data_IF_158373716773
#
_entry.id   IF_158373716773
#
_cell.length_a   1.000
_cell.length_b   1.000
_cell.length_c   1.000
_cell.angle_alpha   90.00
_cell.angle_beta   90.00
_cell.angle_gamma   90.00
#
_symmetry.space_group_name_H-M   'P 1'
#
loop_
_entity.id
_entity.type
_entity.pdbx_description
1 polymer ?
#
# COMPACT_ATOMS: atom_id res chain seq x y z
N UNK A 1 20.16 -9.67 -13.98
CA UNK A 1 19.29 -9.53 -15.39
C UNK A 1 18.95 -10.83 -15.42
N UNK A 2 17.48 -10.53 -16.15
CA UNK A 2 17.03 -12.14 -16.49
C UNK A 2 17.77 -12.99 -18.18
N UNK A 3 17.95 -11.73 -18.72
CA UNK A 3 18.12 -11.79 -20.16
C UNK A 3 19.46 -12.73 -20.37
N UNK A 4 20.24 -12.78 -19.40
CA UNK A 4 21.75 -13.46 -19.96
C UNK A 4 21.57 -14.90 -19.64
N UNK A 5 20.97 -15.42 -18.75
CA UNK A 5 20.65 -16.81 -18.15
C UNK A 5 19.37 -17.36 -19.09
N UNK A 6 19.23 -18.84 -19.21
CA UNK A 6 18.13 -19.54 -19.64
C UNK A 6 17.36 -19.63 -18.69
N UNK A 7 17.19 -18.89 -17.52
CA UNK A 7 16.02 -19.19 -16.59
C UNK A 7 14.86 -18.67 -17.12
N UNK A 8 14.44 -18.08 -18.01
CA UNK A 8 13.34 -17.49 -18.65
C UNK A 8 12.79 -18.74 -19.50
N UNK A 9 13.42 -19.94 -20.44
CA UNK A 9 12.82 -20.76 -20.42
C UNK A 9 11.85 -21.99 -19.84
N UNK A 10 12.29 -21.69 -18.38
CA UNK A 10 11.51 -22.53 -17.27
C UNK A 10 10.35 -21.73 -16.66
N UNK A 11 9.88 -20.69 -17.67
CA UNK A 11 8.80 -20.00 -17.77
C UNK A 11 7.62 -20.44 -18.79
N UNK A 12 8.11 -20.99 -19.99
CA UNK A 12 7.09 -21.26 -20.84
C UNK A 12 5.75 -21.39 -20.69
N UNK A 13 4.38 -20.99 -21.11
CA UNK A 13 3.21 -21.04 -21.39
C UNK A 13 2.81 -21.06 -19.86
N UNK A 14 3.58 -19.77 -19.30
CA UNK A 14 3.42 -19.78 -17.45
C UNK A 14 2.66 -18.22 -17.77
N UNK A 15 2.57 -17.58 -18.93
CA UNK A 15 2.70 -16.41 -18.80
C UNK A 15 0.87 -16.02 -18.20
N UNK A 16 0.00 -16.76 -18.02
CA UNK A 16 -1.31 -16.11 -17.58
C UNK A 16 -1.53 -17.41 -16.36
N UNK A 17 -0.69 -17.77 -15.60
CA UNK A 17 -0.77 -18.90 -14.96
C UNK A 17 -0.77 -18.53 -13.39
N UNK A 18 -1.29 -19.04 -12.87
CA UNK A 18 -1.77 -18.66 -11.57
C UNK A 18 -0.31 -18.84 -10.85
N UNK A 19 0.10 -18.16 -8.93
CA UNK A 19 1.32 -18.25 -8.30
C UNK A 19 1.45 -19.63 -8.16
N UNK A 20 0.00 -20.47 -7.87
CA UNK A 20 0.24 -22.25 -7.48
C UNK A 20 1.02 -23.22 -8.55
N UNK A 21 0.42 -22.76 -9.93
CA UNK A 21 1.46 -23.65 -11.19
C UNK A 21 2.54 -23.00 -11.44
N UNK A 22 3.34 -21.66 -10.94
CA UNK A 22 4.86 -21.29 -11.53
C UNK A 22 4.94 -22.03 -10.15
N UNK A 23 4.70 -22.01 -8.81
CA UNK A 23 5.60 -22.66 -8.04
C UNK A 23 5.34 -23.99 -7.83
N UNK A 24 4.46 -24.56 -8.56
CA UNK A 24 4.65 -26.19 -8.85
C UNK A 24 5.24 -26.63 -10.14
N UNK A 25 5.88 -25.55 -10.49
CA UNK A 25 6.69 -26.46 -11.85
C UNK A 25 8.26 -26.10 -11.47
N UNK A 26 8.11 -24.53 -10.92
CA UNK A 26 9.22 -24.43 -10.39
C UNK A 26 10.36 -24.59 -9.05
N UNK A 27 9.21 -25.92 -8.37
CA UNK A 27 9.90 -26.16 -7.16
C UNK A 27 10.97 -27.33 -7.06
N UNK A 28 10.90 -27.80 -8.29
CA UNK A 28 12.44 -28.32 -8.77
C UNK A 28 13.83 -28.10 -9.15
N UNK A 29 13.69 -27.05 -9.40
CA UNK A 29 14.50 -26.24 -9.75
C UNK A 29 14.87 -25.30 -8.77
N UNK A 30 16.62 -25.29 -8.58
CA UNK A 30 17.41 -24.12 -7.61
C UNK A 30 18.00 -23.02 -8.66
N UNK A 31 17.87 -22.06 -7.83
CA UNK A 31 18.37 -21.11 -8.72
C UNK A 31 19.19 -19.83 -7.94
N UNK A 32 20.16 -19.66 -8.49
CA UNK A 32 21.37 -19.08 -7.64
C UNK A 32 21.88 -17.27 -8.82
N UNK A 33 22.09 -16.93 -7.71
CA UNK A 33 22.79 -15.39 -8.21
C UNK A 33 23.94 -15.39 -9.05
N UNK A 34 24.12 -15.04 -9.80
CA UNK A 34 25.94 -15.47 -10.39
C UNK A 34 26.79 -14.36 -11.32
N UNK A 35 27.18 -13.26 -11.43
CA UNK A 35 27.42 -12.24 -11.73
C UNK A 35 26.34 -10.97 -12.01
N UNK A 36 25.46 -10.92 -10.78
CA UNK A 36 24.32 -10.12 -11.14
C UNK A 36 23.19 -10.80 -11.63
N UNK A 37 23.16 -12.30 -11.95
CA UNK A 37 22.22 -12.73 -13.35
C UNK A 37 21.41 -14.11 -12.03
N UNK A 38 20.36 -14.23 -12.55
CA UNK A 38 20.00 -15.49 -11.60
C UNK A 38 19.76 -16.80 -12.46
N UNK A 39 20.35 -17.25 -12.67
CA UNK A 39 20.18 -18.53 -13.22
C UNK A 39 20.42 -20.17 -12.39
N UNK A 40 19.80 -20.89 -13.37
CA UNK A 40 19.93 -22.42 -12.78
C UNK A 40 20.76 -23.06 -12.22
N UNK A 41 20.46 -23.73 -11.03
CA UNK A 41 21.85 -24.43 -10.54
C UNK A 41 21.64 -26.02 -10.59
N UNK A 42 21.79 -26.32 -11.67
CA UNK A 42 21.63 -27.64 -12.14
C UNK A 42 21.89 -28.94 -10.95
N UNK A 43 23.25 -28.53 -10.77
CA UNK A 43 24.30 -29.50 -9.56
C UNK A 43 23.66 -29.64 -8.29
N UNK A 44 22.87 -29.38 -7.79
CA UNK A 44 22.45 -29.49 -6.40
C UNK A 44 21.21 -29.71 -6.32
N UNK A 45 20.69 -31.04 -6.60
CA UNK A 45 18.75 -31.61 -6.51
C UNK A 45 18.11 -30.90 -4.97
N UNK A 46 17.10 -30.28 -5.24
CA UNK A 46 16.66 -30.13 -3.95
C UNK A 46 16.51 -31.44 -3.07
N UNK A 47 16.05 -31.75 -1.91
CA UNK A 47 15.64 -32.53 -0.99
C UNK A 47 13.71 -32.81 -1.11
N UNK A 48 13.22 -33.39 -0.79
CA UNK A 48 11.77 -33.62 -0.46
C UNK A 48 11.41 -32.45 0.50
N UNK A 49 12.23 -32.52 1.52
CA UNK A 49 11.90 -31.52 2.86
C UNK A 49 11.52 -30.20 2.10
N UNK A 50 12.81 -29.91 1.48
CA UNK A 50 13.04 -28.50 0.92
C UNK A 50 12.57 -27.93 0.51
N UNK A 51 11.57 -28.87 -0.82
CA UNK A 51 10.56 -28.65 -1.82
C UNK A 51 8.87 -28.22 -0.70
N UNK A 52 8.58 -29.34 0.03
CA UNK A 52 7.36 -29.26 0.76
C UNK A 52 7.14 -27.84 1.45
N UNK A 53 8.14 -27.48 1.96
CA UNK A 53 8.69 -26.03 3.16
C UNK A 53 7.74 -25.05 2.76
N UNK A 54 7.76 -24.86 1.22
CA UNK A 54 6.83 -23.81 0.88
C UNK A 54 5.39 -23.93 0.29
N UNK A 55 4.84 -25.19 0.10
CA UNK A 55 3.90 -25.89 -0.10
C UNK A 55 2.44 -24.72 0.96
N UNK A 56 2.36 -24.85 1.87
CA UNK A 56 1.94 -24.23 2.65
C UNK A 56 1.24 -22.71 2.72
N UNK A 57 2.54 -22.04 2.33
CA UNK A 57 2.45 -20.44 2.02
C UNK A 57 1.96 -19.89 0.84
N UNK A 58 2.26 -20.75 -0.70
CA UNK A 58 1.76 -20.82 -1.35
C UNK A 58 0.24 -21.05 -1.65
N UNK A 59 -0.17 -22.04 -1.10
CA UNK A 59 -2.35 -22.60 -1.02
C UNK A 59 -2.73 -21.49 0.00
N UNK A 60 -1.88 -20.43 0.63
CA UNK A 60 -2.95 -19.04 0.87
C UNK A 60 -2.83 -18.16 -0.16
N UNK A 61 -2.58 -18.20 -1.40
CA UNK A 61 -2.26 -16.70 -2.15
C UNK A 61 -2.63 -17.03 -3.71
N UNK A 62 -3.84 -17.79 -3.69
CA UNK A 62 -4.47 -17.69 -5.04
C UNK A 62 -5.16 -16.99 -5.87
N UNK A 63 -5.35 -15.84 -4.98
CA UNK A 63 -6.00 -14.81 -5.98
C UNK A 63 -4.68 -13.50 -6.35
N UNK A 64 -5.86 -12.92 -7.56
CA UNK A 64 -4.50 -12.18 -8.09
C UNK A 64 -4.69 -11.17 -7.69
N UNK A 65 -5.37 -10.69 -6.97
CA UNK A 65 -5.44 -9.41 -6.25
C UNK A 65 -4.80 -9.46 -4.15
N UNK A 66 -4.26 -8.64 -3.67
CA UNK A 66 -3.82 -8.59 -2.44
C UNK A 66 -5.18 -8.09 -1.79
N UNK A 67 -4.72 -8.89 -0.76
CA UNK A 67 -5.66 -9.53 0.46
C UNK A 67 -6.08 -8.19 0.53
N UNK A 68 -4.90 -6.81 1.02
CA UNK A 68 -6.10 -5.74 1.49
C UNK A 68 -6.60 -5.25 0.53
N UNK A 69 -6.38 -4.98 -0.95
CA UNK A 69 -7.27 -4.69 -2.03
C UNK A 69 -8.20 -5.52 -2.11
N UNK A 70 -8.76 -6.84 -1.99
CA UNK A 70 -10.11 -7.42 -1.15
C UNK A 70 -10.81 -6.34 -1.16
N UNK A 71 -12.17 -6.58 -1.59
CA UNK A 71 -13.37 -6.10 -0.73
C UNK A 71 -13.73 -6.46 0.13
N UNK A 72 -13.88 -8.10 0.31
CA UNK A 72 -13.83 -8.43 1.16
C UNK A 72 -13.18 -8.19 2.02
N UNK A 73 -11.59 -7.82 2.67
CA UNK A 73 -11.10 -7.07 3.79
C UNK A 73 -10.84 -5.77 4.32
N UNK A 74 -11.44 -5.01 2.39
CA UNK A 74 -11.19 -3.55 2.53
C UNK A 74 -12.80 -3.09 3.31
N UNK A 75 -13.85 -3.65 3.09
CA UNK A 75 -15.09 -3.73 3.78
C UNK A 75 -14.92 -3.83 5.62
N UNK A 76 -14.31 -4.92 6.31
CA UNK A 76 -14.75 -4.49 8.16
C UNK A 76 -12.92 -3.61 8.17
N UNK A 77 -12.30 -3.30 7.18
CA UNK A 77 -11.06 -2.36 7.48
C UNK A 77 -11.92 -0.89 7.70
N UNK A 78 -12.84 -0.62 6.32
CA UNK A 78 -13.15 1.08 6.81
C UNK A 78 -14.63 1.15 7.71
N UNK A 79 -15.14 -0.21 7.68
CA UNK A 79 -16.03 -0.09 8.90
C UNK A 79 -15.25 0.64 10.19
N UNK A 80 -14.25 -0.82 10.85
CA UNK A 80 -13.60 -0.16 11.61
C UNK A 80 -12.70 1.02 11.85
N UNK A 81 -12.61 1.62 11.08
CA UNK A 81 -12.57 3.53 10.86
C UNK A 81 -13.44 3.89 11.31
N UNK A 82 -14.51 3.71 10.63
CA UNK A 82 -15.95 4.34 10.82
C UNK A 82 -16.27 4.32 12.33
N UNK A 83 -16.57 3.09 12.66
CA UNK A 83 -16.71 2.48 14.41
C UNK A 83 -15.45 3.58 15.10
N UNK A 84 -14.54 3.73 14.99
CA UNK A 84 -13.80 4.47 15.68
C UNK A 84 -13.65 6.12 15.87
N UNK A 85 -14.25 6.61 14.46
CA UNK A 85 -14.94 7.85 14.70
C UNK A 85 -15.96 7.78 15.66
N UNK A 86 -16.46 7.15 15.55
CA UNK A 86 -17.72 7.28 16.48
C UNK A 86 -17.57 7.02 18.01
N UNK A 87 -16.80 5.72 18.16
CA UNK A 87 -15.95 5.04 19.44
C UNK A 87 -15.22 6.39 20.20
N UNK A 88 -14.75 7.39 19.77
CA UNK A 88 -13.70 8.34 19.95
C UNK A 88 -14.82 9.37 21.00
N UNK A 89 -15.99 10.16 20.52
CA UNK A 89 -16.86 10.55 21.08
C UNK A 89 -17.50 10.05 22.16
N UNK A 90 -17.77 9.05 21.89
CA UNK A 90 -18.88 8.19 22.56
C UNK A 90 -17.89 8.13 24.13
N UNK A 91 -16.41 7.44 23.94
CA UNK A 91 -15.58 7.20 25.42
C UNK A 91 -15.20 8.29 25.89
N UNK A 92 -14.82 9.41 25.11
CA UNK A 92 -14.51 10.66 25.61
C UNK A 92 -15.91 11.62 26.19
N UNK A 93 -16.99 11.68 26.01
CA UNK A 93 -17.98 12.49 26.38
C UNK A 93 -19.35 11.99 27.16
N UNK A 94 -19.07 10.15 27.20
CA UNK A 94 -20.35 9.56 27.57
C UNK A 94 -19.53 8.90 29.06
N UNK A 95 -20.25 9.30 29.92
CA UNK A 95 -20.27 9.21 31.50
C UNK A 95 -19.53 7.63 32.18
N UNK A 96 -20.88 6.87 31.14
CA UNK A 96 -20.59 5.42 31.58
C UNK A 96 -19.73 4.76 30.38
N UNK A 97 -19.50 5.19 29.02
CA UNK A 97 -17.98 4.53 28.49
C UNK A 97 -16.96 5.16 29.26
N UNK A 98 -16.56 6.13 29.55
CA UNK A 98 -15.69 6.89 30.27
C UNK A 98 -14.60 5.67 31.21
N UNK A 99 -15.54 5.10 32.47
CA UNK A 99 -15.28 4.18 32.58
C UNK A 99 -14.25 2.79 31.89
N UNK A 100 -14.61 2.75 30.94
CA UNK A 100 -13.99 1.91 30.20
C UNK A 100 -12.29 2.51 29.49
N UNK A 101 -12.60 4.30 29.94
CA UNK A 101 -10.91 4.40 29.44
C UNK A 101 -10.26 4.58 30.75
N UNK A 102 -10.84 4.71 31.82
CA UNK A 102 -9.98 4.46 32.88
C UNK A 102 -9.58 3.08 33.55
N UNK A 103 -10.61 2.12 32.90
CA UNK A 103 -9.75 0.52 32.97
C UNK A 103 -8.76 -0.19 32.38
N UNK A 104 -8.88 0.66 30.99
CA UNK A 104 -8.11 0.21 29.63
C UNK A 104 -7.62 1.75 28.59
N UNK A 105 -6.82 2.50 29.67
CA UNK A 105 -6.12 3.55 28.94
C UNK A 105 -5.32 3.77 27.62
N UNK A 106 -5.12 2.26 27.42
CA UNK A 106 -4.29 1.57 26.40
C UNK A 106 -5.26 1.22 25.13
N UNK A 107 -6.62 1.18 25.33
CA UNK A 107 -7.70 0.71 24.53
C UNK A 107 -7.62 1.57 22.80
N UNK A 108 -7.71 2.80 23.61
CA UNK A 108 -7.46 4.07 22.40
C UNK A 108 -6.59 3.71 21.21
N UNK A 109 -5.44 3.59 21.73
CA UNK A 109 -3.76 3.57 20.94
C UNK A 109 -3.69 2.08 20.49
N UNK A 110 -4.09 1.36 21.02
CA UNK A 110 -4.46 -0.46 20.63
C UNK A 110 -5.20 -0.01 19.32
N UNK A 111 -6.24 0.26 19.68
CA UNK A 111 -7.23 0.39 18.14
C UNK A 111 -6.47 1.30 17.30
N UNK A 112 -5.56 2.64 17.60
CA UNK A 112 -5.04 3.62 16.44
C UNK A 112 -4.26 2.27 16.06
N UNK A 113 -3.00 1.77 16.59
CA UNK A 113 -1.72 1.09 15.80
C UNK A 113 -2.35 -0.08 15.29
N UNK A 114 -3.57 -1.06 15.30
CA UNK A 114 -4.46 -1.96 14.72
C UNK A 114 -4.75 -1.08 13.13
N UNK A 115 -5.31 0.18 12.89
CA UNK A 115 -5.94 0.88 11.82
C UNK A 115 -4.42 1.19 11.47
N UNK A 116 -3.06 1.84 11.95
CA UNK A 116 -2.09 2.13 11.34
C UNK A 116 -1.25 1.11 10.86
N UNK A 117 -1.38 -0.34 11.24
CA UNK A 117 -0.90 -1.57 10.37
C UNK A 117 -1.83 -2.06 9.29
N UNK A 118 -2.94 -1.71 9.78
CA UNK A 118 -3.64 -2.56 8.59
C UNK A 118 -3.58 -1.17 7.02
N UNK A 119 -3.84 0.13 7.54
CA UNK A 119 -3.14 0.97 6.53
C UNK A 119 -1.78 1.05 5.68
N UNK A 120 -0.29 0.76 6.68
CA UNK A 120 0.80 0.36 6.15
C UNK A 120 0.53 -0.87 5.48
N UNK A 121 -0.02 -1.86 5.48
CA UNK A 121 -0.69 -3.32 4.43
C UNK A 121 -1.00 -2.42 3.13
N UNK A 122 -1.87 -1.80 3.44
CA UNK A 122 -2.72 -1.18 2.08
C UNK A 122 -2.03 -0.38 1.23
N UNK A 123 -1.27 0.52 2.22
CA UNK A 123 -0.11 1.61 1.25
C UNK A 123 0.97 0.32 0.96
N UNK A 124 1.58 -0.80 1.13
CA UNK A 124 2.46 -1.11 0.45
C UNK A 124 1.71 -2.14 -0.51
N UNK A 125 0.83 -2.42 -0.55
CA UNK A 125 -0.14 -3.11 -1.94
C UNK A 125 -0.69 -2.25 -2.86
N UNK A 126 -0.85 -1.41 -2.66
CA UNK A 126 -1.12 -0.11 -3.77
C UNK A 126 0.39 0.47 -3.95
N UNK A 127 1.29 0.54 -3.74
CA UNK A 127 2.88 0.75 -3.94
C UNK A 127 3.27 0.19 -4.92
N UNK A 128 2.81 -1.12 -4.62
CA UNK A 128 3.24 -2.74 -5.79
C UNK A 128 2.57 -2.69 -6.92
N UNK A 129 1.56 -1.93 -7.18
CA UNK A 129 0.64 -2.41 -8.01
C UNK A 129 0.30 -1.13 -8.84
N UNK A 130 1.24 -0.06 -8.54
CA UNK A 130 1.10 0.96 -9.42
C UNK A 130 1.80 1.25 -10.53
N UNK A 131 2.84 0.68 -10.65
CA UNK A 131 3.88 1.04 -11.81
C UNK A 131 3.03 -0.09 -12.55
N UNK A 132 2.58 -1.12 -12.38
CA UNK A 132 1.73 -2.50 -13.18
C UNK A 132 0.53 -1.51 -13.58
N UNK A 133 -0.48 -0.75 -12.94
CA UNK A 133 -1.70 -0.29 -13.42
C UNK A 133 -1.16 1.44 -14.62
N UNK A 134 -0.09 1.65 -14.42
CA UNK A 134 0.02 2.80 -15.20
C UNK A 134 0.70 1.94 -16.45
N UNK A 135 1.30 0.84 -16.50
CA UNK A 135 1.70 -0.22 -17.73
C UNK A 135 0.16 -0.48 -18.49
N UNK A 136 -0.68 -1.11 -17.47
CA UNK A 136 -1.95 -1.82 -17.96
C UNK A 136 -2.89 -0.21 -18.63
N UNK A 137 -2.53 0.95 -18.84
CA UNK A 137 -2.95 1.71 -19.51
C UNK A 137 -2.43 2.47 -20.79
N UNK A 138 -1.44 1.49 -21.55
CA UNK A 138 -0.89 1.26 -22.57
C UNK A 138 -0.08 2.47 -22.45
N UNK A 139 1.41 2.43 -23.47
CA UNK A 139 1.65 4.02 -23.74
C UNK A 139 2.67 4.30 -22.72
N UNK A 140 3.43 3.94 -21.84
CA UNK A 140 3.44 4.25 -20.47
C UNK A 140 5.23 4.57 -20.78
N UNK A 141 5.29 5.52 -20.38
CA UNK A 141 6.85 6.23 -20.21
C UNK A 141 8.03 5.01 -19.78
N UNK A 142 9.12 4.78 -20.31
CA UNK A 142 9.61 3.72 -19.41
C UNK A 142 10.38 4.11 -18.09
N UNK A 143 10.25 5.08 -17.79
CA UNK A 143 10.48 5.38 -16.33
C UNK A 143 9.82 4.50 -15.46
N UNK A 144 8.63 3.89 -15.83
CA UNK A 144 7.71 3.37 -15.09
C UNK A 144 8.35 1.63 -14.77
N UNK A 145 9.30 1.51 -15.52
CA UNK A 145 9.96 0.31 -15.22
C UNK A 145 11.05 -0.18 -14.36
N UNK A 146 11.72 1.02 -14.19
CA UNK A 146 12.39 1.57 -13.30
C UNK A 146 12.00 1.89 -11.83
N UNK A 147 10.60 2.43 -11.39
CA UNK A 147 10.10 3.17 -10.36
C UNK A 147 9.34 2.15 -9.26
N UNK A 148 11.15 2.10 -8.72
CA UNK A 148 10.98 1.53 -7.13
C UNK A 148 10.20 2.18 -6.36
N UNK A 149 8.66 2.31 -6.33
CA UNK A 149 7.98 3.03 -4.89
C UNK A 149 8.40 2.01 -3.26
N UNK A 150 8.32 0.89 -3.67
CA UNK A 150 8.60 -0.06 -2.47
C UNK A 150 10.19 0.25 -1.47
N UNK A 151 10.81 0.77 -2.17
CA UNK A 151 12.13 0.89 -1.01
C UNK A 151 12.39 2.57 -0.74
N UNK A 152 11.54 3.50 -0.77
CA UNK A 152 11.48 4.86 -0.74
C UNK A 152 11.12 5.41 0.85
N UNK A 153 12.35 5.20 1.04
CA UNK A 153 11.87 6.15 2.73
C UNK A 153 10.38 6.82 3.18
N UNK A 154 9.72 6.11 4.13
CA UNK A 154 8.49 6.33 4.46
C UNK A 154 7.93 7.66 4.32
N UNK A 155 8.39 8.67 4.93
CA UNK A 155 8.05 10.04 4.82
C UNK A 155 8.64 10.87 3.27
N UNK A 156 9.48 10.22 2.63
CA UNK A 156 9.80 11.46 0.78
C UNK A 156 8.86 10.68 -0.20
N UNK A 157 8.53 9.56 0.10
CA UNK A 157 7.49 8.94 -0.75
C UNK A 157 6.64 9.66 -1.21
N UNK A 158 5.22 10.31 -0.42
CA UNK A 158 4.29 10.81 -1.11
C UNK A 158 4.31 12.55 -1.37
N UNK A 159 5.93 13.20 -1.69
CA UNK A 159 5.81 13.84 -1.89
C UNK A 159 6.45 14.08 -3.59
N UNK A 160 7.14 13.26 -3.89
CA UNK A 160 7.57 12.44 -4.84
C UNK A 160 7.05 12.09 -5.90
N UNK A 161 5.62 11.30 -5.48
CA UNK A 161 4.38 10.97 -5.74
C UNK A 161 3.71 12.36 -6.07
N UNK A 162 3.30 13.02 -5.21
CA UNK A 162 2.68 14.19 -5.24
C UNK A 162 3.10 15.06 -6.97
N UNK A 163 4.65 15.12 -7.12
CA UNK A 163 5.43 15.54 -7.88
C UNK A 163 5.71 15.20 -9.08
N UNK A 164 5.24 13.54 -9.08
CA UNK A 164 4.84 12.73 -10.44
C UNK A 164 3.64 13.14 -10.87
N UNK A 165 2.17 13.50 -10.68
CA UNK A 165 1.17 13.60 -10.92
C UNK A 165 0.16 11.66 -9.96
N UNK A 166 0.56 10.76 -9.51
CA UNK A 166 0.32 9.80 -8.71
C UNK A 166 -0.48 10.18 -7.73
N UNK A 167 -1.72 11.15 -7.82
CA UNK A 167 -2.22 11.66 -6.90
C UNK A 167 -2.58 10.59 -5.55
N UNK A 168 -3.03 9.44 -6.38
CA UNK A 168 -3.64 8.22 -5.08
C UNK A 168 -2.37 7.77 -4.64
N UNK A 169 -1.07 7.53 -4.88
CA UNK A 169 0.18 6.95 -3.97
C UNK A 169 0.03 8.04 -3.45
N UNK A 170 0.14 9.45 -3.33
CA UNK A 170 0.43 10.66 -2.70
C UNK A 170 -0.54 10.65 -1.98
N UNK A 171 -2.16 10.27 -1.77
CA UNK A 171 -2.93 10.11 -0.72
C UNK A 171 -2.71 9.33 0.11
N UNK A 172 -2.61 8.35 -0.55
CA UNK A 172 -2.19 7.18 0.76
C UNK A 172 -1.23 6.97 1.43
N UNK A 173 0.33 7.85 0.72
CA UNK A 173 1.33 8.12 1.55
C UNK A 173 1.08 9.07 2.69
N UNK A 174 0.47 10.34 2.43
CA UNK A 174 0.16 10.96 3.14
C UNK A 174 -0.71 10.42 4.28
N UNK A 175 -1.71 9.33 3.97
CA UNK A 175 -2.44 8.98 5.26
C UNK A 175 -1.45 7.82 6.00
N UNK A 176 -0.41 7.99 5.93
CA UNK A 176 0.19 7.06 6.52
C UNK A 176 0.82 7.45 7.99
N UNK A 177 1.14 9.27 6.99
CA UNK A 177 2.05 10.01 8.33
C UNK A 177 1.43 10.51 9.37
N UNK A 178 -0.58 10.37 8.51
CA UNK A 178 -1.20 11.07 9.70
C UNK A 178 -1.53 9.78 10.35
N UNK A 179 -1.81 8.83 10.17
CA UNK A 179 -1.78 7.55 10.71
C UNK A 179 -0.45 7.36 12.41
N UNK A 180 0.42 7.91 12.04
CA UNK A 180 1.36 8.23 13.14
C UNK A 180 0.87 9.29 14.19
N UNK A 181 0.64 10.66 13.73
CA UNK A 181 0.15 11.47 14.41
C UNK A 181 -1.26 11.02 15.24
N UNK A 182 -2.31 10.60 14.52
CA UNK A 182 -3.56 9.58 15.30
C UNK A 182 -3.12 9.30 16.46
N UNK A 183 -2.07 7.96 16.32
CA UNK A 183 -1.53 7.43 17.35
C UNK A 183 -1.10 8.39 18.25
N UNK A 184 -0.43 8.94 18.56
CA UNK A 184 -0.34 10.39 19.02
C UNK A 184 -1.13 10.43 19.34
N UNK A 185 -2.27 11.56 19.13
CA UNK A 185 -3.50 12.07 19.70
C UNK A 185 -4.06 10.78 20.11
N UNK A 186 -4.17 9.43 19.69
CA UNK A 186 -5.04 8.94 20.99
C UNK A 186 -4.42 7.97 22.17
N UNK A 187 -2.83 8.40 21.88
CA UNK A 187 -1.99 8.22 23.07
C UNK A 187 -2.40 9.22 24.13
N UNK A 188 -2.90 10.82 23.91
CA UNK A 188 -3.02 11.56 24.66
C UNK A 188 -4.61 11.65 25.07
N UNK A 189 -5.37 11.06 24.41
CA UNK A 189 -6.88 10.43 25.01
C UNK A 189 -6.92 9.56 26.03
N UNK A 190 -5.80 8.76 26.39
CA UNK A 190 -6.31 7.54 26.94
C UNK A 190 -5.71 7.91 28.43
N UNK A 191 -5.33 9.01 28.61
CA UNK A 191 -5.08 9.50 30.30
C UNK A 191 -5.49 10.58 30.52
N UNK A 192 -6.92 11.06 29.57
CA UNK A 192 -7.32 12.40 30.08
C UNK A 192 -8.77 12.15 29.93
N UNK A 193 -9.64 12.40 30.58
CA UNK A 193 -11.63 12.23 30.30
C UNK A 193 -12.10 13.31 29.94
N UNK A 194 -12.54 13.39 28.55
CA UNK A 194 -13.23 15.18 27.79
C UNK A 194 -14.10 15.40 28.65
N UNK A 195 -15.38 14.58 29.64
CA UNK A 195 -15.60 15.64 30.52
C UNK A 195 -15.84 15.93 31.46
N UNK A 196 -14.21 16.00 31.76
CA UNK A 196 -13.79 17.12 32.83
C UNK A 196 -13.78 18.57 32.14
N UNK A 197 -13.37 19.04 30.76
CA UNK A 197 -13.14 19.48 29.73
C UNK A 197 -14.12 20.50 29.57
N UNK A 198 -15.41 20.08 29.25
CA UNK A 198 -16.83 20.21 29.36
C UNK A 198 -17.04 21.04 30.77
N UNK A 199 -17.44 20.08 31.68
CA UNK A 199 -18.02 20.32 33.11
C UNK A 199 -17.25 21.78 33.47
N UNK A 200 -15.69 21.99 32.72
CA UNK A 200 -14.81 23.20 33.38
C UNK A 200 -14.25 24.25 32.50
N UNK A 201 -15.39 24.50 31.60
CA UNK A 201 -14.84 25.77 30.61
C UNK A 201 -13.53 26.65 30.95
N UNK A 202 -12.59 27.20 30.65
CA UNK A 202 -11.51 28.38 31.35
C UNK A 202 -12.28 29.51 31.40
N UNK A 203 -12.10 29.72 32.47
CA UNK A 203 -12.63 31.19 33.24
C UNK A 203 -12.09 32.47 32.14
N UNK A 204 -13.39 32.26 31.37
CA UNK A 204 -12.78 33.59 30.24
C UNK A 204 -13.73 34.80 31.69
N UNK A 205 -12.08 35.59 31.86
CA UNK A 205 -12.53 36.42 32.75
C UNK A 205 -13.44 37.89 32.85
N UNK A 206 -14.64 37.14 34.21
CA UNK A 206 -15.97 37.84 34.83
C UNK A 206 -14.54 39.06 35.36
N UNK A 207 -14.76 40.24 35.17
CA UNK A 207 -14.19 41.41 35.83
C UNK A 207 -15.30 41.46 36.46
N UNK A 208 -15.61 41.17 37.94
CA UNK A 208 -16.74 41.82 38.36
C UNK A 208 -17.48 41.32 38.77
N UNK A 209 -18.11 40.02 39.71
CA UNK A 209 -18.48 40.94 41.34
C UNK A 209 -18.16 40.28 42.11
N UNK A 210 -17.52 40.53 42.82
CA UNK A 210 -16.54 39.80 44.43
C UNK A 210 -17.58 40.12 45.36
N UNK A 211 -18.19 38.77 46.06
CA UNK A 211 -18.62 39.10 47.20
C UNK A 211 -17.29 38.92 48.25
N UNK A 212 -17.24 40.48 48.60
CA UNK A 212 -16.13 40.65 49.81
C UNK A 212 -16.11 39.41 50.76
N UNK A 213 -14.93 38.63 50.51
CA UNK A 213 -14.41 37.78 51.77
C UNK A 213 -13.02 38.47 52.52
N UNK A 214 -13.28 39.16 53.99
CA UNK A 214 -11.96 39.52 54.30
C UNK A 214 -10.76 38.45 54.33
N UNK A 215 -10.36 38.81 53.71
CA UNK A 215 -8.53 38.56 54.57
C UNK A 215 -7.14 39.01 54.04
N UNK A 216 -7.17 38.99 55.01
CA UNK A 216 -5.49 40.33 55.11
C UNK A 216 -4.90 39.61 54.18
N UNK A 217 -4.22 40.93 53.49
CA UNK A 217 -3.08 41.18 53.21
C UNK A 217 -1.72 40.19 53.32
N UNK A 218 -0.66 39.66 52.51
CA UNK A 218 0.35 39.67 51.87
C UNK A 218 0.79 39.74 50.57
N UNK A 219 0.91 41.40 50.02
CA UNK A 219 1.55 41.45 49.16
C UNK A 219 3.35 40.99 48.73
N UNK A 220 3.84 40.16 48.42
CA UNK A 220 5.11 40.19 47.76
C UNK A 220 4.67 40.47 45.86
N UNK A 221 6.45 40.95 45.86
CA UNK A 221 6.10 41.74 44.39
C UNK A 221 7.01 40.91 43.53
N UNK A 222 6.56 40.30 42.71
CA UNK A 222 6.76 39.03 41.36
C UNK A 222 5.60 39.13 40.42
N UNK A 223 5.52 39.91 40.36
CA UNK A 223 4.49 39.89 38.32
C UNK A 223 5.15 39.58 37.31
N UNK A 224 5.04 37.96 37.41
CA UNK A 224 4.96 36.74 36.13
C UNK A 224 3.67 36.33 35.68
N UNK A 225 3.32 36.26 34.74
CA UNK A 225 2.30 35.87 34.05
C UNK A 225 1.83 34.67 34.51
N UNK A 226 0.29 34.49 35.35
CA UNK A 226 -0.44 33.40 35.51
C UNK A 226 -1.44 33.40 34.26
N UNK A 227 -0.89 33.78 33.53
CA UNK A 227 -1.87 33.03 32.03
C UNK A 227 -1.75 32.01 31.90
N UNK A 228 -2.18 30.62 31.50
CA UNK A 228 -1.88 29.76 30.52
C UNK A 228 -1.99 28.28 31.18
N UNK A 229 -1.74 27.74 32.24
CA UNK A 229 -1.66 26.52 32.75
C UNK A 229 -2.86 25.81 32.17
N UNK A 230 -3.90 26.22 32.84
CA UNK A 230 -5.33 25.77 32.83
C UNK A 230 -6.17 25.75 31.20
N UNK A 231 -5.72 27.27 30.40
CA UNK A 231 -6.37 27.51 29.11
C UNK A 231 -5.38 26.70 28.27
N UNK A 232 -4.01 26.59 28.29
CA UNK A 232 -3.59 25.95 27.28
C UNK A 232 -3.83 24.19 27.27
N UNK A 233 -4.06 23.68 28.09
CA UNK A 233 -4.56 22.15 28.23
C UNK A 233 -6.00 21.97 27.79
N UNK A 234 -7.07 22.83 28.29
CA UNK A 234 -7.87 23.22 27.62
C UNK A 234 -8.31 23.19 25.77
N UNK A 235 -7.50 24.13 25.05
CA UNK A 235 -6.83 24.62 23.79
C UNK A 235 -6.49 23.16 23.37
N UNK A 236 -5.18 22.80 23.66
CA UNK A 236 -4.74 21.20 23.44
C UNK A 236 -5.43 20.21 23.21
N UNK A 237 -6.51 19.96 24.26
CA UNK A 237 -7.64 19.00 23.93
C UNK A 237 -8.26 18.84 22.75
N UNK A 238 -8.67 20.29 22.52
CA UNK A 238 -9.64 20.44 22.03
C UNK A 238 -9.46 20.28 20.37
N UNK A 239 -8.12 20.85 20.22
CA UNK A 239 -7.00 20.91 18.96
C UNK A 239 -6.49 19.17 18.60
N UNK A 240 -6.22 18.88 19.43
CA UNK A 240 -6.15 17.26 19.41
C UNK A 240 -7.43 16.36 19.08
N UNK A 241 -8.24 17.01 19.69
CA UNK A 241 -9.42 16.11 19.40
C UNK A 241 -10.89 16.38 17.71
N UNK A 242 -10.40 17.14 17.34
CA UNK A 242 -10.78 17.93 16.11
C UNK A 242 -9.61 17.36 14.94
N UNK A 243 -8.21 17.39 15.12
CA UNK A 243 -7.37 17.14 14.63
C UNK A 243 -6.94 15.24 14.17
N UNK A 244 -7.81 14.46 15.08
CA UNK A 244 -7.66 13.13 15.38
C UNK A 244 -8.89 12.57 14.64
N UNK A 245 -10.04 13.64 14.81
CA UNK A 245 -11.12 12.90 13.88
C UNK A 245 -11.53 13.40 12.42
N UNK A 246 -10.20 14.71 11.81
CA UNK A 246 -10.11 15.21 10.60
C UNK A 246 -9.15 13.86 9.96
N UNK A 247 -8.44 13.55 10.69
CA UNK A 247 -7.30 12.39 10.24
C UNK A 247 -8.06 11.34 10.21
N UNK A 248 -9.17 10.59 11.03
CA UNK A 248 -9.62 9.52 10.49
C UNK A 248 -10.64 9.66 9.74
N UNK A 249 -11.14 10.93 9.28
CA UNK A 249 -12.42 11.21 8.13
C UNK A 249 -11.46 11.01 6.90
N UNK A 250 -10.30 11.31 6.75
CA UNK A 250 -9.40 11.51 5.59
C UNK A 250 -8.97 9.96 5.44
N UNK A 251 -8.36 9.74 6.48
CA UNK A 251 -7.94 7.75 5.98
C UNK A 251 -9.41 7.26 5.31
N UNK A 252 -10.71 6.93 5.62
CA UNK A 252 -11.68 6.38 5.42
C UNK A 252 -12.01 6.73 4.32
N UNK A 253 -12.14 8.67 3.79
CA UNK A 253 -12.48 9.22 2.33
C UNK A 253 -10.85 8.57 1.29
N UNK A 254 -10.12 8.29 2.21
CA UNK A 254 -8.73 8.10 0.82
C UNK A 254 -8.74 6.06 0.45
N UNK A 255 -9.05 5.67 1.77
CA UNK A 255 -9.41 4.17 1.71
C UNK A 255 -10.34 4.00 0.52
N UNK A 256 -11.48 4.57 0.57
CA UNK A 256 -13.17 4.17 0.26
C UNK A 256 -12.25 4.74 -1.12
N UNK A 257 -11.67 6.05 -1.74
CA UNK A 257 -11.54 6.11 -2.65
C UNK A 257 -10.53 5.33 -3.95
N UNK A 258 -9.83 4.22 -2.89
CA UNK A 258 -8.66 3.02 -3.40
C UNK A 258 -9.27 2.09 -3.71
N UNK A 259 -10.19 1.89 -2.82
CA UNK A 259 -11.15 0.68 -3.18
C UNK A 259 -12.63 0.96 -4.76
N UNK A 260 -12.45 2.08 -4.45
CA UNK A 260 -13.54 1.98 -5.66
C UNK A 260 -12.39 2.39 -7.15
N UNK A 261 -11.14 2.73 -6.90
CA UNK A 261 -10.44 2.51 -8.28
C UNK A 261 -9.81 1.71 -8.55
N UNK A 262 -9.54 0.66 -7.70
CA UNK A 262 -8.99 -0.59 -7.56
C UNK A 262 -9.42 -1.96 -7.52
N UNK A 263 -10.48 -1.27 -7.14
CA UNK A 263 -11.83 -3.06 -7.27
C UNK A 263 -11.42 -4.26 -8.26
N UNK A 264 -10.93 -3.71 -9.72
CA UNK A 264 -11.18 -4.84 -10.73
C UNK A 264 -9.83 -4.99 -10.84
N UNK A 265 -9.86 -6.78 -11.36
CA UNK A 265 -9.12 -7.34 -12.21
C UNK A 265 -8.41 -7.00 -12.81
N UNK A 266 -6.63 -6.46 -12.81
CA UNK A 266 -6.08 -5.97 -14.44
C UNK A 266 -4.98 -6.15 -14.58
N UNK A 267 -4.45 -7.46 -13.90
CA UNK A 267 -3.25 -8.56 -13.72
C UNK A 267 -4.03 -10.10 -13.57
N UNK A 268 -2.99 -10.59 -14.54
CA UNK A 268 -3.18 -12.50 -14.26
C UNK A 268 -3.21 -12.65 -13.08
N UNK A 269 -1.89 -12.28 -12.26
CA UNK A 269 -1.34 -12.47 -11.09
C UNK A 269 -1.09 -11.59 -10.16
N UNK A 270 -0.14 -11.38 -8.85
CA UNK A 270 0.10 -10.49 -8.30
C UNK A 270 1.58 -10.47 -8.21
N UNK A 271 2.24 -9.19 -8.45
CA UNK A 271 3.79 -9.16 -8.87
C UNK A 271 4.45 -9.03 -7.43
N UNK A 272 4.35 -10.35 -6.41
CA UNK A 272 4.85 -9.94 -5.07
C UNK A 272 5.66 -10.97 -5.05
N UNK A 273 6.21 -11.83 -6.29
CA UNK A 273 7.24 -12.45 -6.13
C UNK A 273 8.33 -12.31 -7.29
N UNK A 274 9.64 -12.33 -7.34
CA UNK A 274 10.64 -12.61 -8.41
C UNK A 274 9.78 -13.34 -9.90
N UNK A 275 9.17 -14.72 -9.18
CA UNK A 275 8.69 -15.83 -10.63
C UNK A 275 7.58 -15.00 -10.90
N UNK A 276 6.96 -14.38 -10.11
CA UNK A 276 5.68 -13.74 -11.11
C UNK A 276 6.24 -12.50 -11.85
N UNK A 277 7.22 -11.54 -12.10
CA UNK A 277 7.80 -10.82 -12.36
C UNK A 277 8.34 -11.63 -13.79
N UNK A 278 8.72 -12.74 -13.31
CA UNK A 278 9.46 -13.60 -14.21
C UNK A 278 8.61 -13.61 -15.47
N UNK A 279 7.74 -14.04 -15.30
CA UNK A 279 6.77 -14.76 -15.64
C UNK A 279 6.04 -13.84 -16.43
N UNK A 280 6.05 -12.28 -16.33
CA UNK A 280 5.35 -11.18 -16.84
C UNK A 280 6.24 -10.83 -17.98
N UNK A 281 7.55 -10.75 -17.90
CA UNK A 281 8.62 -10.55 -18.99
C UNK A 281 8.88 -11.51 -19.66
N UNK A 282 8.64 -13.14 -19.84
CA UNK A 282 8.81 -14.45 -20.91
C UNK A 282 8.38 -13.44 -21.99
N UNK A 283 9.02 -13.74 -22.89
CA UNK A 283 9.29 -13.80 -24.28
C UNK A 283 9.09 -12.37 -24.95
N UNK A 284 9.27 -11.33 -23.97
CA UNK A 284 8.78 -9.97 -23.95
C UNK A 284 9.84 -9.51 -25.22
N UNK A 285 9.90 -8.64 -25.64
CA UNK A 285 10.67 -8.37 -27.10
C UNK A 285 11.41 -7.19 -26.19
N UNK A 286 10.89 -6.25 -25.31
CA UNK A 286 11.45 -5.46 -24.33
C UNK A 286 12.73 -5.79 -23.88
N UNK A 287 13.25 -7.16 -23.49
CA UNK A 287 14.34 -7.64 -23.27
C UNK A 287 15.70 -7.47 -23.99
N UNK A 288 15.06 -7.21 -24.99
CA UNK A 288 16.39 -6.65 -25.70
C UNK A 288 17.22 -5.55 -25.54
N UNK A 289 16.29 -4.47 -24.81
CA UNK A 289 16.70 -3.07 -24.57
C UNK A 289 17.35 -2.85 -23.79
N UNK A 290 17.29 -4.00 -21.91
CA UNK A 290 18.10 -4.57 -21.12
C UNK A 290 19.63 -5.18 -21.31
N UNK A 291 19.72 -5.33 -22.28
CA UNK A 291 20.83 -6.41 -22.83
C UNK A 291 21.99 -5.31 -22.70
N UNK A 292 22.94 -5.92 -21.38
CA UNK A 292 24.26 -5.12 -20.97
C UNK A 292 24.19 -3.84 -20.03
N UNK A 293 22.54 -3.95 -19.39
CA UNK A 293 22.36 -2.90 -18.52
C UNK A 293 22.34 -3.33 -16.81
N UNK A 294 22.73 -4.62 -16.30
CA UNK A 294 23.31 -5.24 -15.32
C UNK A 294 23.86 -4.74 -14.24
N UNK A 295 25.00 -3.90 -14.75
CA UNK A 295 25.46 -2.87 -13.66
C UNK A 295 25.18 -1.40 -13.72
N UNK A 296 24.32 -0.69 -14.34
CA UNK A 296 23.58 0.38 -14.15
C UNK A 296 23.01 0.17 -12.94
N UNK A 297 23.21 1.78 -11.96
CA UNK A 297 22.13 2.38 -11.41
C UNK A 297 20.76 2.59 -12.19
N UNK A 298 19.60 2.89 -11.39
CA UNK A 298 18.05 3.41 -11.83
C UNK A 298 18.62 4.61 -12.52
N UNK A 299 19.23 5.45 -12.32
CA UNK A 299 19.09 7.06 -13.07
C UNK A 299 20.04 6.35 -14.35
N UNK A 300 20.75 6.05 -14.68
CA UNK A 300 21.71 5.23 -15.61
C UNK A 300 20.88 4.41 -16.69
N UNK A 301 19.86 3.59 -15.88
CA UNK A 301 18.94 2.55 -16.89
C UNK A 301 18.17 3.57 -17.60
N UNK A 302 17.26 4.22 -16.34
CA UNK A 302 16.65 5.61 -17.13
C UNK A 302 17.21 6.74 -18.01
N UNK A 303 17.99 6.88 -18.35
CA UNK A 303 18.55 7.59 -19.17
C UNK A 303 18.62 6.88 -20.83
N UNK A 304 19.65 5.62 -20.58
CA UNK A 304 19.74 4.74 -21.11
C UNK A 304 18.34 4.49 -22.34
N UNK A 305 17.12 4.23 -21.16
CA UNK A 305 15.78 3.69 -21.87
C UNK A 305 15.31 5.25 -22.27
N UNK A 306 14.84 6.25 -21.59
CA UNK A 306 14.37 7.42 -22.52
C UNK A 306 15.33 7.60 -23.86
N UNK A 307 16.69 7.24 -23.86
CA UNK A 307 17.66 7.55 -24.95
C UNK A 307 16.62 6.15 -26.00
N UNK A 308 16.49 5.21 -25.74
CA UNK A 308 16.05 4.64 -27.19
C UNK A 308 14.02 5.18 -27.43
N UNK A 309 13.63 5.81 -26.78
CA UNK A 309 12.54 6.56 -27.18
C UNK A 309 11.47 5.69 -27.33
N UNK A 310 11.38 4.22 -26.91
CA UNK A 310 10.14 3.30 -26.92
C UNK A 310 9.35 3.51 -25.52
N UNK A 311 7.56 2.85 -25.69
CA UNK A 311 6.95 3.30 -25.25
C UNK A 311 6.47 1.56 -24.17
N UNK A 312 5.92 1.16 -23.51
CA UNK A 312 6.11 0.01 -22.90
C UNK A 312 4.03 0.05 -22.24
N UNK A 313 3.81 -1.38 -22.38
CA UNK A 313 2.35 -1.25 -21.78
C UNK A 313 2.49 -2.89 -21.04
N UNK A 314 0.91 -3.20 -20.57
CA UNK A 314 0.56 -4.77 -19.88
C UNK A 314 -0.33 -5.19 -20.81
N UNK A 315 0.29 -5.95 -21.15
CA UNK A 315 -1.21 -6.87 -22.35
C UNK A 315 -0.60 -7.91 -23.19
N UNK A 316 -1.61 -8.42 -24.36
CA UNK A 316 -1.29 -9.49 -25.21
C UNK A 316 -0.50 -8.86 -26.14
N UNK A 317 0.85 -9.68 -26.78
CA UNK A 317 2.16 -9.44 -27.39
C UNK A 317 2.30 -10.56 -27.80
N UNK A 318 2.86 -10.42 -29.28
CA UNK A 318 3.18 -11.41 -29.92
C UNK A 318 4.93 -11.74 -29.87
N UNK A 319 5.50 -12.61 -29.01
CA UNK A 319 6.61 -12.58 -28.42
C UNK A 319 7.85 -13.22 -29.45
N UNK A 320 8.84 -13.30 -28.65
CA UNK A 320 10.27 -13.27 -29.72
C UNK A 320 9.91 -14.60 -30.64
N UNK A 321 9.12 -16.02 -29.84
CA UNK A 321 9.43 -16.75 -30.79
C UNK A 321 8.08 -16.96 -31.33
N UNK A 322 7.12 -15.87 -31.70
CA UNK A 322 5.77 -15.75 -32.56
C UNK A 322 4.82 -16.66 -32.09
N UNK A 323 4.81 -16.62 -31.07
CA UNK A 323 3.20 -16.96 -30.05
C UNK A 323 2.75 -16.06 -29.61
N UNK A 324 1.38 -15.89 -29.44
CA UNK A 324 0.64 -14.69 -28.33
C UNK A 324 1.38 -15.56 -27.01
N UNK A 325 1.73 -13.79 -26.05
CA UNK A 325 1.87 -14.23 -24.66
C UNK A 325 1.44 -12.93 -23.61
N UNK A 326 1.06 -12.93 -22.77
CA UNK A 326 0.22 -12.11 -21.73
C UNK A 326 1.45 -11.27 -20.81
N UNK A 327 1.94 -10.43 -21.01
CA UNK A 327 2.90 -9.57 -19.95
C UNK A 327 3.04 -8.29 -20.38
N UNK A 328 4.42 -7.77 -19.69
CA UNK A 328 5.22 -6.20 -20.15
C UNK A 328 5.82 -6.69 -21.37
N UNK A 329 5.68 -5.58 -22.02
CA UNK A 329 6.12 -5.43 -23.52
C UNK A 329 6.09 -4.33 -23.75
N UNK A 330 7.23 -3.60 -24.77
CA UNK A 330 7.00 -3.05 -25.57
C UNK A 330 5.66 -2.53 -26.82
N UNK A 331 5.21 -1.55 -26.95
CA UNK A 331 4.15 -0.66 -27.76
C UNK A 331 4.39 -1.26 -29.29
N UNK A 332 3.26 -1.21 -30.40
CA UNK A 332 1.94 -1.27 -30.24
C UNK A 332 2.07 -3.09 -29.59
N UNK A 333 1.11 -3.18 -28.15
CA UNK A 333 0.49 -4.23 -28.03
C UNK A 333 -0.19 -4.83 -28.78
N UNK A 334 -0.55 -6.05 -28.88
CA UNK A 334 -1.84 -6.72 -30.06
C UNK A 334 -3.41 -6.36 -29.26
N UNK A 335 -3.36 -6.53 -28.06
CA UNK A 335 -5.23 -6.26 -27.29
C UNK A 335 -4.50 -5.93 -25.72
N UNK A 336 -5.51 -5.32 -24.79
CA UNK A 336 -5.22 -5.22 -23.71
C UNK A 336 -5.56 -6.03 -22.80
N UNK A 337 -5.20 -6.46 -21.56
CA UNK A 337 -5.18 -7.37 -20.94
C UNK A 337 -6.63 -7.55 -20.12
N UNK A 338 -7.71 -8.36 -20.40
CA UNK A 338 -8.82 -8.29 -19.74
C UNK A 338 -8.92 -9.96 -18.86
N UNK A 339 -9.01 -9.85 -17.81
CA UNK A 339 -9.31 -10.82 -16.47
C UNK A 339 -9.86 -11.50 -17.04
N UNK A 340 -9.76 -12.88 -17.87
CA UNK A 340 -10.92 -14.12 -17.68
C UNK A 340 -10.87 -13.98 -19.59
N UNK A 341 -10.12 -13.09 -20.21
CA UNK A 341 -10.21 -13.19 -21.78
C UNK A 341 -8.63 -13.70 -21.66
N UNK A 342 -9.00 -14.77 -22.77
CA UNK A 342 -7.68 -14.98 -23.31
C UNK A 342 -7.85 -14.75 -24.82
N UNK A 343 -6.76 -14.47 -24.82
CA UNK A 343 -6.44 -13.66 -26.39
C UNK A 343 -5.99 -14.63 -27.25
N UNK A 344 -5.48 -15.47 -26.94
CA UNK A 344 -5.17 -16.56 -27.37
C UNK A 344 -6.24 -17.81 -28.50
N UNK A 345 -7.71 -17.45 -27.46
CA UNK A 345 -8.69 -18.03 -28.47
C UNK A 345 -9.05 -17.51 -28.98
N UNK A 346 -9.03 -15.77 -29.08
CA UNK A 346 -9.72 -15.09 -30.17
C UNK A 346 -8.80 -15.18 -31.38
N UNK A 347 -7.77 -15.84 -31.44
CA UNK A 347 -6.83 -16.12 -33.00
C UNK A 347 -7.29 -17.51 -33.32
N UNK A 348 -7.76 -18.58 -32.58
CA UNK A 348 -8.00 -19.83 -32.97
C UNK A 348 -9.61 -20.04 -32.59
N UNK A 349 -10.15 -19.77 -33.28
CA UNK A 349 -12.25 -19.64 -33.07
C UNK A 349 -12.55 -20.98 -33.24
N UNK A 350 -12.11 -21.86 -33.68
CA UNK A 350 -12.41 -23.63 -33.54
C UNK A 350 -11.85 -24.20 -32.82
N UNK A 351 -11.19 -23.21 -31.47
CA UNK A 351 -11.19 -23.83 -30.46
C UNK A 351 -12.25 -23.15 -29.22
N UNK A 352 -13.52 -23.01 -29.52
CA UNK A 352 -14.62 -22.30 -28.75
C UNK A 352 -14.99 -23.34 -28.25
N UNK A 353 -15.09 -24.14 -27.29
CA UNK A 353 -16.42 -24.80 -26.57
C UNK A 353 -17.41 -24.29 -26.49
N UNK A 354 -18.60 -24.34 -27.39
CA UNK A 354 -19.83 -23.65 -27.60
C UNK A 354 -20.96 -24.15 -26.23
N UNK A 355 -20.02 -24.32 -25.24
CA UNK A 355 -20.86 -24.89 -23.98
C UNK A 355 -20.77 -23.65 -22.28
N UNK A 356 -19.91 -22.28 -23.10
CA UNK A 356 -19.80 -21.52 -21.99
C UNK A 356 -20.62 -20.51 -22.46
N UNK A 357 -21.50 -20.31 -23.18
CA UNK A 357 -22.41 -19.17 -23.43
C UNK A 357 -23.60 -19.24 -22.82
#
# INVERSE_FOLDING_TARGET
MANRSHILMDFKNMDTASPEMIHNALKSHRYSLRNSSLAPEDHIPLTKEEKDKYDFQQRRNQNPHPRMLQLIAGIPFIIGMVLLVVLIPILLFNQTANIVTDKVPFLLTGLSVCIKLAWSTLETDVRMIEPFYILSKRHASPKVLTLDYSSLAFGWMPIRAFLNGHFLVGFVGLGSVLAEVLTVCATSFGTVSGMDFVSRPPDRGHSGQGTPKNSSSYAGPDGDSGIDAGEETYFSFWVSFILALAILIFLCLVATYVYVRRRHPFLPRQPNTIASILGFIHQSKMLYDFVGTEKLNNDDMVERLVGIGKTYGLGWFTGRDGEMHCGVDEEELASNYKHGDDARKATMPWTTNWSDY
#
